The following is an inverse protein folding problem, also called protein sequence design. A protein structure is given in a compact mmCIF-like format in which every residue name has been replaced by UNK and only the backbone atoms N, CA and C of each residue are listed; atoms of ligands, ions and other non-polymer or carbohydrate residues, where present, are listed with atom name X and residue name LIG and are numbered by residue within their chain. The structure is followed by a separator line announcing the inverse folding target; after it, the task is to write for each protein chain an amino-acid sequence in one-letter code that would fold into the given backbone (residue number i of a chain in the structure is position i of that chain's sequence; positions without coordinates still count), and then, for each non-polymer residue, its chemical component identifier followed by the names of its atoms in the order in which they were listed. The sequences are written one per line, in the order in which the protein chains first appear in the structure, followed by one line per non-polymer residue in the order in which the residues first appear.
data_IF_198363343267
#
_entry.id   IF_198363343267
#
_cell.length_a   1.000
_cell.length_b   1.000
_cell.length_c   1.000
_cell.angle_alpha   90.00
_cell.angle_beta   90.00
_cell.angle_gamma   90.00
#
_symmetry.space_group_name_H-M   'P 1'
#
loop_
_entity.id
_entity.type
_entity.pdbx_description
1 polymer ?
#
# COMPACT_ATOMS: atom_id res chain seq x y z
N UNK A 1 45.27 55.87 -13.09
CA UNK A 1 44.02 54.82 -13.51
C UNK A 1 44.24 53.06 -13.34
N UNK A 2 43.65 52.81 -12.31
CA UNK A 2 44.04 51.18 -12.09
C UNK A 2 42.52 50.59 -11.83
N UNK A 3 41.99 49.76 -12.91
CA UNK A 3 40.79 48.99 -12.64
C UNK A 3 41.24 47.91 -11.90
N UNK A 4 40.28 47.77 -10.58
CA UNK A 4 40.45 46.35 -9.91
C UNK A 4 39.07 45.93 -10.32
N UNK A 5 39.42 44.42 -10.41
CA UNK A 5 38.34 43.45 -10.90
C UNK A 5 38.31 42.69 -9.85
N UNK A 6 37.06 42.70 -9.33
CA UNK A 6 36.39 42.46 -8.05
C UNK A 6 35.61 40.57 -8.54
N UNK A 7 36.27 40.31 -8.37
CA UNK A 7 35.96 38.44 -8.50
C UNK A 7 34.83 37.94 -7.67
N UNK A 8 33.81 38.43 -7.88
CA UNK A 8 32.08 37.06 -6.96
C UNK A 8 32.55 36.13 -7.23
N UNK A 9 33.17 35.40 -6.21
CA UNK A 9 32.54 33.78 -6.33
C UNK A 9 31.44 33.92 -6.07
N UNK A 10 30.51 33.03 -7.04
CA UNK A 10 29.38 32.20 -7.19
C UNK A 10 29.34 31.05 -6.29
N UNK A 11 29.04 30.69 -5.15
CA UNK A 11 29.08 29.39 -4.54
C UNK A 11 27.89 29.10 -5.05
N UNK A 12 27.85 27.81 -5.59
CA UNK A 12 27.16 26.69 -6.22
C UNK A 12 26.82 25.72 -5.13
N UNK A 13 25.63 26.50 -4.40
CA UNK A 13 24.94 25.54 -3.58
C UNK A 13 24.21 24.23 -4.40
N UNK A 14 24.99 23.23 -4.82
CA UNK A 14 24.25 22.29 -5.18
C UNK A 14 23.38 21.73 -4.17
N UNK A 15 21.99 21.54 -4.75
CA UNK A 15 20.98 21.52 -3.51
C UNK A 15 21.35 19.59 -3.06
N UNK A 16 21.13 19.74 -2.23
CA UNK A 16 21.33 18.60 -1.34
C UNK A 16 20.59 17.38 -1.15
N UNK A 17 20.59 16.43 -1.81
CA UNK A 17 20.27 15.00 -2.27
C UNK A 17 19.84 14.89 -1.07
N UNK A 18 19.50 15.30 -0.16
CA UNK A 18 18.78 14.56 1.40
C UNK A 18 17.29 14.54 0.95
N UNK A 19 17.07 13.93 -0.53
CA UNK A 19 15.20 13.28 -0.60
C UNK A 19 15.41 12.15 0.57
N UNK A 20 15.69 12.52 1.59
CA UNK A 20 15.21 10.89 2.67
C UNK A 20 13.73 10.77 2.01
N UNK A 21 14.23 9.49 1.51
CA UNK A 21 13.24 8.49 0.92
C UNK A 21 12.70 8.39 2.49
N UNK A 22 11.26 8.63 2.47
CA UNK A 22 10.53 8.45 3.34
C UNK A 22 10.25 7.48 3.77
N UNK A 23 10.46 6.87 4.98
CA UNK A 23 10.04 5.48 4.80
C UNK A 23 8.85 4.79 5.01
N UNK A 24 8.79 3.90 3.83
CA UNK A 24 7.50 3.45 3.37
C UNK A 24 6.67 3.38 4.66
N UNK A 25 5.27 3.69 4.99
CA UNK A 25 4.71 3.21 6.20
C UNK A 25 3.77 2.18 5.82
N UNK A 26 3.54 1.33 6.58
CA UNK A 26 2.38 0.18 6.35
C UNK A 26 1.66 0.25 7.40
N UNK A 27 0.19 0.81 6.37
CA UNK A 27 -1.47 0.64 7.27
C UNK A 27 -2.06 -0.31 7.49
N UNK A 28 -2.94 -0.66 8.22
CA UNK A 28 -3.95 -1.81 8.23
C UNK A 28 -5.31 -0.54 7.82
N UNK A 29 -6.06 -1.15 6.84
CA UNK A 29 -6.96 -0.48 6.50
C UNK A 29 -8.39 -1.37 6.72
N UNK A 30 -9.03 -1.66 8.32
CA UNK A 30 -10.59 -2.41 8.23
C UNK A 30 -10.99 -1.75 7.23
N UNK A 31 -12.02 -2.72 6.57
CA UNK A 31 -13.40 -3.14 5.79
C UNK A 31 -14.36 -3.96 6.09
N UNK A 32 -15.55 -3.59 6.22
CA UNK A 32 -16.65 -4.27 6.28
C UNK A 32 -17.40 -4.96 5.35
N UNK A 33 -17.13 -5.86 4.59
CA UNK A 33 -18.06 -6.71 3.82
C UNK A 33 -19.34 -6.13 3.52
N UNK A 34 -20.01 -5.95 4.30
CA UNK A 34 -21.48 -6.14 4.43
C UNK A 34 -22.01 -4.27 4.29
N UNK A 35 -21.02 -3.85 4.66
CA UNK A 35 -21.65 -2.17 4.65
C UNK A 35 -20.31 -1.20 3.53
N UNK A 36 -20.56 -1.82 2.07
CA UNK A 36 -19.95 -0.70 1.22
C UNK A 36 -20.15 0.56 1.23
N UNK A 37 -21.16 1.21 1.21
CA UNK A 37 -20.91 3.02 1.26
C UNK A 37 -20.28 3.59 1.86
N UNK A 38 -20.31 2.92 3.31
CA UNK A 38 -19.47 3.79 4.42
C UNK A 38 -17.97 3.80 4.08
N UNK A 39 -17.74 3.16 3.26
CA UNK A 39 -15.88 2.78 3.13
C UNK A 39 -15.80 2.87 1.65
N UNK A 40 -16.35 3.85 0.80
CA UNK A 40 -16.13 4.25 -0.66
C UNK A 40 -15.97 3.37 -1.70
N UNK A 41 -16.56 1.91 -1.73
CA UNK A 41 -16.35 1.11 -3.18
C UNK A 41 -17.85 0.60 -3.08
N UNK A 42 -18.22 0.29 -4.77
CA UNK A 42 -19.13 0.02 -5.21
C UNK A 42 -19.48 -1.63 -4.98
N UNK A 43 -18.06 -2.33 -5.02
CA UNK A 43 -18.38 -3.65 -4.96
C UNK A 43 -17.85 -4.80 -3.42
N UNK A 44 -17.47 -5.64 -3.14
CA UNK A 44 -16.72 -6.53 -2.01
C UNK A 44 -15.60 -5.85 -1.97
N UNK A 45 -14.20 -6.14 -1.43
CA UNK A 45 -12.87 -5.32 -1.23
C UNK A 45 -12.21 -6.81 -1.32
N UNK A 46 -12.79 -8.10 -1.90
CA UNK A 46 -12.12 -9.11 -2.30
C UNK A 46 -12.39 -9.26 -3.49
N UNK A 47 -13.46 -8.69 -4.27
CA UNK A 47 -13.50 -8.90 -5.78
C UNK A 47 -13.24 -7.50 -6.02
N UNK A 48 -12.47 -6.01 -5.59
CA UNK A 48 -12.24 -5.12 -5.73
C UNK A 48 -10.59 -5.37 -6.09
N UNK A 49 -10.11 -6.73 -5.29
CA UNK A 49 -8.65 -6.95 -4.84
C UNK A 49 -8.13 -8.02 -6.37
N UNK A 50 -9.68 -8.69 -6.64
CA UNK A 50 -9.21 -9.80 -7.57
C UNK A 50 -9.34 -9.38 -9.21
N UNK A 51 -10.02 -8.08 -9.17
CA UNK A 51 -10.03 -7.17 -10.63
C UNK A 51 -8.87 -6.58 -11.53
N UNK A 52 -9.16 -6.63 -12.46
CA UNK A 52 -7.82 -6.06 -13.69
C UNK A 52 -7.88 -4.11 -13.12
N UNK A 53 -9.19 -3.49 -12.57
CA UNK A 53 -8.70 -1.80 -12.44
C UNK A 53 -7.57 -2.07 -11.18
N UNK A 54 -6.40 -1.27 -11.48
CA UNK A 54 -5.35 -1.03 -11.07
C UNK A 54 -5.42 0.27 -9.56
N UNK A 55 -6.23 1.26 -9.85
CA UNK A 55 -6.15 1.98 -9.29
C UNK A 55 -7.80 2.71 -8.84
N UNK A 56 -7.83 2.62 -7.75
CA UNK A 56 -9.00 2.85 -7.12
C UNK A 56 -8.89 4.45 -5.58
N UNK A 57 -10.16 4.57 -5.49
CA UNK A 57 -10.31 5.95 -4.65
C UNK A 57 -10.60 5.77 -3.00
N UNK A 58 -9.38 5.39 -2.24
CA UNK A 58 -10.08 5.45 -0.68
C UNK A 58 -10.14 6.65 -0.36
N UNK A 59 -11.21 6.40 1.19
CA UNK A 59 -11.03 7.72 2.38
C UNK A 59 -11.27 7.37 3.56
N UNK A 60 -10.85 8.39 4.90
CA UNK A 60 -10.99 8.54 6.02
C UNK A 60 -11.87 9.39 6.39
N UNK A 61 -12.00 9.19 7.69
CA UNK A 61 -13.39 10.78 8.43
C UNK A 61 -12.15 11.62 8.98
N UNK A 62 -10.74 11.43 8.77
CA UNK A 62 -9.75 12.21 9.16
C UNK A 62 -8.38 12.20 8.78
N UNK A 63 -7.89 13.11 8.36
CA UNK A 63 -6.16 13.13 7.78
C UNK A 63 -5.44 12.07 8.95
N UNK A 64 -4.67 10.92 8.21
CA UNK A 64 -4.01 10.44 9.15
C UNK A 64 -2.26 10.27 9.22
N UNK A 65 -2.02 11.39 7.98
CA UNK A 65 -0.50 11.52 7.14
C UNK A 65 -0.16 10.27 6.50
N UNK A 66 -0.98 9.34 6.24
CA UNK A 66 -0.89 8.51 4.76
C UNK A 66 -0.43 9.79 3.55
N UNK A 67 0.71 8.88 3.11
CA UNK A 67 1.51 9.59 2.07
C UNK A 67 1.61 8.67 0.69
N UNK A 68 2.06 9.51 -0.27
CA UNK A 68 2.47 8.59 -1.56
C UNK A 68 3.79 7.48 -0.98
N UNK A 69 3.68 6.59 -1.76
CA UNK A 69 4.74 5.51 -1.64
C UNK A 69 4.14 4.21 -0.28
N UNK A 70 3.27 5.00 0.61
CA UNK A 70 2.67 3.92 2.20
C UNK A 70 1.99 2.63 1.07
N UNK A 71 2.27 2.07 1.64
CA UNK A 71 1.36 0.61 1.80
C UNK A 71 0.21 0.52 2.63
N UNK A 72 -0.66 0.03 1.88
CA UNK A 72 -2.07 -0.15 2.64
C UNK A 72 -3.09 -1.78 2.39
N UNK A 73 -2.73 -2.15 3.20
CA UNK A 73 -3.13 -3.85 3.73
C UNK A 73 -4.77 -3.52 3.93
N UNK A 74 -5.28 -4.53 3.07
CA UNK A 74 -6.74 -4.32 3.50
C UNK A 74 -7.74 -5.09 4.09
N UNK A 75 -8.05 -5.24 5.23
CA UNK A 75 -8.75 -6.33 5.94
C UNK A 75 -10.47 -6.76 6.13
N UNK A 76 -10.36 -7.57 6.13
CA UNK A 76 -12.03 -7.65 6.12
C UNK A 76 -12.51 -8.34 7.21
N UNK A 77 -12.97 -7.41 8.16
CA UNK A 77 -13.88 -7.32 9.09
C UNK A 77 -14.88 -7.64 9.52
N UNK A 78 -15.43 -9.22 9.56
CA UNK A 78 -16.33 -10.27 9.21
C UNK A 78 -17.42 -10.18 10.83
N UNK A 79 -16.18 -9.90 11.82
CA UNK A 79 -17.65 -10.08 12.74
C UNK A 79 -16.88 -9.55 14.03
N UNK A 80 -17.32 -8.59 15.29
CA UNK A 80 -17.09 -8.35 16.30
C UNK A 80 -16.41 -9.50 17.26
N UNK A 81 -16.82 -10.24 17.06
CA UNK A 81 -15.92 -11.60 17.58
C UNK A 81 -15.04 -12.38 16.94
N UNK A 82 -14.69 -12.07 15.95
CA UNK A 82 -13.50 -12.61 15.35
C UNK A 82 -12.55 -11.76 15.32
N UNK A 83 -11.47 -12.00 15.97
CA UNK A 83 -10.20 -11.55 16.22
C UNK A 83 -9.31 -12.18 14.98
N UNK A 84 -9.49 -13.22 14.33
CA UNK A 84 -8.94 -13.40 12.87
C UNK A 84 -9.73 -13.13 11.90
N UNK A 85 -9.12 -11.64 11.32
CA UNK A 85 -10.04 -11.22 10.22
C UNK A 85 -8.80 -11.84 8.98
N UNK A 86 -9.42 -11.15 8.01
CA UNK A 86 -8.81 -11.71 6.66
C UNK A 86 -7.99 -10.40 6.15
N UNK A 87 -6.74 -10.39 5.74
CA UNK A 87 -6.22 -9.65 4.82
C UNK A 87 -6.18 -10.29 3.34
N UNK A 88 -7.15 -9.31 2.49
CA UNK A 88 -7.54 -9.73 0.98
C UNK A 88 -6.94 -8.86 0.02
N UNK A 89 -5.81 -8.24 0.15
CA UNK A 89 -5.08 -7.09 -0.67
C UNK A 89 -4.65 -5.81 -0.11
N UNK A 90 -3.04 -5.45 -0.40
CA UNK A 90 -2.27 -4.83 -0.41
C UNK A 90 -1.83 -3.73 -1.67
N UNK A 91 -1.66 -2.00 -1.02
CA UNK A 91 -1.85 -1.67 -2.62
C UNK A 91 -0.85 -0.36 -1.97
N UNK A 92 -0.50 0.30 -2.84
CA UNK A 92 0.43 1.52 -2.58
C UNK A 92 -0.21 2.58 -3.23
N UNK A 93 -0.33 3.67 -1.85
CA UNK A 93 -0.74 4.90 -2.23
C UNK A 93 -0.11 5.59 -3.34
N UNK A 94 -0.66 5.97 -4.47
CA UNK A 94 -0.05 6.81 -5.58
C UNK A 94 -0.12 7.94 -5.77
N UNK A 95 -1.53 9.13 -4.75
CA UNK A 95 -1.44 10.10 -4.58
C UNK A 95 -2.85 10.47 -3.96
N UNK A 96 -2.25 11.56 -2.78
CA UNK A 96 -3.44 12.30 -2.58
C UNK A 96 -4.17 12.90 -3.00
N UNK A 97 -5.87 12.62 -2.84
CA UNK A 97 -6.60 13.59 -3.51
C UNK A 97 -7.22 14.96 -2.66
N UNK A 98 -7.07 15.91 -3.30
CA UNK A 98 -7.34 17.17 -2.47
C UNK A 98 -9.00 16.97 -2.96
N UNK A 99 -9.86 16.43 -2.02
CA UNK A 99 -11.46 16.47 -1.87
C UNK A 99 -11.75 17.40 -1.68
N UNK A 100 -12.41 18.53 -1.56
CA UNK A 100 -13.79 19.79 -0.61
C UNK A 100 -14.79 19.28 -0.79
N UNK A 101 -14.68 19.71 1.18
CA UNK A 101 -16.32 19.75 1.73
C UNK A 101 -16.22 19.00 2.94
N UNK A 102 -15.72 17.93 3.19
CA UNK A 102 -16.51 17.34 4.40
C UNK A 102 -15.33 16.86 5.66
N UNK A 103 -14.05 17.58 5.38
CA UNK A 103 -12.77 16.88 6.49
C UNK A 103 -12.42 15.55 5.94
N UNK A 104 -12.97 15.03 5.52
CA UNK A 104 -12.71 13.74 4.80
C UNK A 104 -10.82 13.78 3.87
N UNK A 105 -10.15 12.16 4.50
CA UNK A 105 -8.68 12.77 3.53
C UNK A 105 -8.94 11.66 2.69
N UNK A 106 -8.68 12.39 1.47
CA UNK A 106 -8.97 11.21 -0.01
C UNK A 106 -7.71 10.87 -0.86
N UNK A 107 -7.19 9.32 -0.77
CA UNK A 107 -6.13 9.16 -1.58
C UNK A 107 -6.21 7.71 -2.43
N UNK A 108 -5.73 7.73 -3.89
CA UNK A 108 -5.36 6.87 -4.70
C UNK A 108 -5.01 5.36 -4.03
N UNK A 109 -5.15 4.38 -4.49
CA UNK A 109 -4.83 3.03 -4.20
C UNK A 109 -4.22 2.18 -5.32
N UNK A 110 -3.27 2.04 -5.58
CA UNK A 110 -2.75 0.92 -6.71
C UNK A 110 -2.64 -0.26 -5.61
N UNK A 111 -4.10 -1.69 -6.61
CA UNK A 111 -4.17 -2.81 -5.83
C UNK A 111 -4.13 -3.93 -7.26
N UNK A 112 -3.49 -3.27 -8.43
CA UNK A 112 -3.65 -4.03 -9.78
C UNK A 112 -2.53 -5.59 -9.50
N UNK A 113 -1.71 -5.51 -8.24
CA UNK A 113 -0.58 -6.32 -8.46
C UNK A 113 -0.95 -8.20 -8.41
N UNK A 114 -0.13 -8.45 -8.85
CA UNK A 114 -0.01 -10.55 -8.50
C UNK A 114 -0.56 -10.71 -6.73
N UNK A 115 0.16 -10.04 -6.10
CA UNK A 115 0.08 -10.33 -4.98
C UNK A 115 -1.37 -9.88 -4.27
N UNK A 116 -2.04 -8.33 -4.79
CA UNK A 116 -3.23 -8.38 -4.18
C UNK A 116 -4.22 -9.58 -4.79
N UNK A 117 -4.39 -9.85 -6.19
CA UNK A 117 -4.98 -11.22 -6.67
C UNK A 117 -4.82 -12.58 -5.82
N UNK A 118 -3.24 -12.88 -5.70
CA UNK A 118 -3.32 -14.00 -5.04
C UNK A 118 -4.03 -13.91 -3.57
N UNK A 119 -3.80 -12.77 -2.58
CA UNK A 119 -4.53 -12.11 -0.97
C UNK A 119 -5.80 -12.55 -1.56
N UNK A 120 -6.38 -12.35 -2.63
CA UNK A 120 -8.11 -12.29 -2.96
C UNK A 120 -8.29 -12.93 -2.74
N UNK A 121 -7.89 -14.03 -3.97
CA UNK A 121 -8.00 -15.65 -3.90
C UNK A 121 -7.98 -16.61 -2.52
N UNK A 122 -6.62 -16.23 -1.94
CA UNK A 122 -6.25 -16.76 -0.30
C UNK A 122 -6.04 -16.06 0.59
N UNK A 123 -6.83 -15.25 0.79
CA UNK A 123 -7.06 -13.99 1.82
C UNK A 123 -5.71 -14.88 3.74
N UNK A 124 -5.05 -13.86 4.08
CA UNK A 124 -4.35 -14.00 5.05
C UNK A 124 -5.06 -14.00 6.28
N UNK A 125 -4.81 -14.73 7.20
CA UNK A 125 -5.48 -14.49 8.43
C UNK A 125 -4.22 -13.82 9.32
N UNK A 126 -4.56 -12.57 9.33
CA UNK A 126 -4.05 -11.92 10.40
C UNK A 126 -4.30 -11.57 12.14
N UNK A 127 -3.87 -12.03 12.92
CA UNK A 127 -3.93 -11.71 14.09
C UNK A 127 -3.65 -10.57 14.35
N UNK A 128 -4.68 -9.95 15.52
CA UNK A 128 -4.38 -8.17 15.66
C UNK A 128 -5.28 -8.37 16.77
N UNK A 129 -4.33 -7.31 17.97
CA UNK A 129 -4.67 -7.67 19.58
C UNK A 129 -5.71 -6.48 19.52
N UNK A 130 -6.32 -6.15 19.05
CA UNK A 130 -7.60 -4.78 18.64
C UNK A 130 -8.20 -5.03 17.82
N UNK A 131 -9.71 -5.59 17.47
CA UNK A 131 -10.13 -4.52 15.92
C UNK A 131 -10.25 -3.62 15.89
N UNK A 132 -9.64 -2.85 15.05
CA UNK A 132 -9.11 -1.20 14.43
C UNK A 132 -10.95 -1.40 13.79
N UNK A 133 -11.31 -0.07 14.30
CA UNK A 133 -12.61 0.94 13.56
C UNK A 133 -12.13 1.78 12.98
N UNK A 134 -10.63 2.37 12.12
CA UNK A 134 -10.19 3.27 11.74
C UNK A 134 -9.25 2.69 11.16
N UNK A 135 -8.55 3.22 9.71
CA UNK A 135 -6.93 2.76 9.51
C UNK A 135 -6.15 3.19 10.20
N UNK A 136 -5.11 2.45 10.59
CA UNK A 136 -3.81 2.82 11.48
C UNK A 136 -2.50 2.04 10.88
N UNK A 137 -1.69 2.43 11.21
CA UNK A 137 -0.12 1.68 10.92
C UNK A 137 -0.42 0.45 11.86
N UNK A 138 0.56 -0.75 11.01
CA UNK A 138 0.76 -1.81 11.44
C UNK A 138 1.43 -1.74 12.21
N UNK A 139 1.44 -2.53 13.70
CA UNK A 139 1.93 -2.99 14.62
C UNK A 139 3.41 -3.63 13.90
N UNK A 140 4.46 -3.80 15.12
CA UNK A 140 5.37 -4.38 14.72
C UNK A 140 5.26 -6.19 14.64
N UNK A 141 4.45 -6.62 15.54
CA UNK A 141 3.98 -8.00 15.78
C UNK A 141 3.02 -8.20 13.89
N UNK A 142 2.71 -7.56 13.65
CA UNK A 142 1.45 -7.65 12.31
C UNK A 142 2.25 -7.86 11.37
N UNK A 143 3.26 -6.47 11.19
CA UNK A 143 4.30 -6.40 10.70
C UNK A 143 5.27 -7.61 10.42
N UNK A 144 5.83 -8.36 11.38
CA UNK A 144 6.39 -9.48 11.23
C UNK A 144 5.31 -10.27 10.34
N UNK A 145 4.43 -10.58 11.12
CA UNK A 145 3.22 -11.71 10.65
C UNK A 145 3.23 -11.49 9.12
N UNK A 146 3.28 -10.29 8.65
CA UNK A 146 3.07 -9.80 6.85
C UNK A 146 3.80 -10.35 6.30
N UNK A 147 4.93 -9.64 6.89
CA UNK A 147 6.45 -9.88 6.02
C UNK A 147 7.33 -11.50 5.69
N UNK A 148 6.34 -12.22 6.78
CA UNK A 148 6.63 -13.74 6.29
C UNK A 148 6.12 -14.38 4.76
N UNK A 149 4.96 -13.40 4.70
CA UNK A 149 3.88 -13.76 3.37
C UNK A 149 4.61 -13.34 2.16
N UNK A 150 5.47 -12.00 2.53
CA UNK A 150 5.51 -11.16 1.43
C UNK A 150 6.94 -12.10 0.89
N UNK A 151 7.72 -12.58 1.78
CA UNK A 151 8.94 -13.26 1.47
C UNK A 151 8.28 -14.99 0.71
N UNK A 152 7.63 -15.39 1.25
CA UNK A 152 7.07 -16.70 0.77
C UNK A 152 6.78 -16.72 -0.88
N UNK A 153 6.13 -15.42 -1.29
CA UNK A 153 5.56 -15.19 -2.67
C UNK A 153 6.67 -14.46 -3.29
N UNK A 154 7.76 -13.66 -2.86
CA UNK A 154 8.82 -13.41 -3.58
C UNK A 154 9.65 -14.76 -4.19
N UNK A 155 9.76 -15.53 -3.40
CA UNK A 155 10.24 -16.92 -3.25
C UNK A 155 10.01 -18.48 -4.31
N UNK A 156 8.36 -17.57 -3.95
CA UNK A 156 7.55 -18.79 -5.19
C UNK A 156 7.50 -18.22 -6.53
N UNK A 157 7.79 -16.69 -6.76
CA UNK A 157 7.59 -16.24 -7.93
C UNK A 157 8.51 -16.37 -8.73
N UNK A 158 9.60 -16.00 -7.79
CA UNK A 158 11.06 -16.59 -7.87
C UNK A 158 11.80 -18.10 -8.78
N UNK A 159 11.52 -18.88 -8.03
CA UNK A 159 10.96 -20.36 -8.54
C UNK A 159 10.67 -20.40 -9.73
N UNK A 160 9.43 -20.15 -9.92
CA UNK A 160 8.65 -20.45 -11.31
C UNK A 160 9.23 -19.64 -12.16
N UNK A 161 9.86 -18.74 -12.04
CA UNK A 161 10.89 -17.71 -13.25
C UNK A 161 12.04 -18.72 -13.29
N UNK A 162 12.56 -19.38 -12.63
CA UNK A 162 13.86 -20.19 -12.71
C UNK A 162 13.02 -21.47 -13.55
N UNK A 163 12.07 -21.88 -13.21
CA UNK A 163 11.67 -23.10 -13.45
C UNK A 163 11.02 -23.18 -15.16
N UNK A 164 10.80 -22.02 -15.73
CA UNK A 164 10.35 -21.81 -16.62
C UNK A 164 10.82 -21.26 -18.06
N UNK A 165 12.08 -21.38 -17.74
CA UNK A 165 13.33 -21.63 -19.27
C UNK A 165 13.89 -22.49 -19.08
N UNK A 166 13.11 -23.57 -19.83
CA UNK A 166 13.55 -24.88 -20.55
C UNK A 166 13.67 -24.00 -21.81
N UNK A 167 14.74 -24.22 -22.56
CA UNK A 167 14.70 -23.86 -24.23
C UNK A 167 14.76 -25.42 -24.71
N UNK A 168 13.05 -24.93 -25.60
CA UNK A 168 12.17 -25.90 -26.02
C UNK A 168 13.84 -26.27 -27.73
N UNK A 169 14.21 -27.18 -27.78
CA UNK A 169 14.82 -27.65 -28.76
C UNK A 169 13.99 -27.78 -29.73
N UNK A 170 14.06 -27.13 -30.79
CA UNK A 170 13.56 -27.49 -32.26
C UNK A 170 14.68 -28.38 -32.79
N UNK A 171 13.47 -29.79 -32.90
CA UNK A 171 14.30 -30.89 -33.76
C UNK A 171 13.28 -30.89 -34.71
#
# INVERSE_FOLDING_TARGET
MAYALSQKATADKAPSLCHMEAAMTHWLYPVNPTNTESWGYKEPPTKVMAGKKDIHTWHLPRKLGITTGDLIWVRESVHRDNPVAQVVGVGVVRSEEPRPKDGAHWFKVLFGTDLCRHLAANPLALVVDSIPMSARKLKESEQAQLALVLFDLTVAETRTQALGKRPVSLL
#
